data_IF_438486648804
#
_entry.id   IF_438486648804
#
_cell.length_a   1.000
_cell.length_b   1.000
_cell.length_c   1.000
_cell.angle_alpha   90.00
_cell.angle_beta   90.00
_cell.angle_gamma   90.00
#
_symmetry.space_group_name_H-M   'P 1'
#
loop_
_entity.id
_entity.type
_entity.pdbx_description
1 polymer ?
#
# COMPACT_ATOMS: atom_id res chain seq x y z
N UNK A 1 13.48 -14.67 20.93
CA UNK A 1 13.15 -13.28 20.72
C UNK A 1 12.45 -12.37 22.39
N UNK A 2 11.49 -12.94 23.00
CA UNK A 2 11.40 -11.85 23.98
C UNK A 2 12.32 -12.67 24.95
N UNK A 3 13.10 -13.94 25.18
CA UNK A 3 13.52 -14.04 26.31
C UNK A 3 14.58 -13.10 25.62
N UNK A 4 15.11 -12.72 24.85
CA UNK A 4 16.21 -11.40 24.44
C UNK A 4 15.97 -10.34 24.70
N UNK A 5 15.14 -9.72 24.69
CA UNK A 5 14.39 -8.58 25.16
C UNK A 5 14.58 -8.53 26.84
N UNK A 6 13.34 -9.82 27.19
CA UNK A 6 13.65 -9.57 29.09
C UNK A 6 15.46 -9.53 29.41
N UNK A 7 16.46 -10.24 28.82
CA UNK A 7 18.06 -10.31 29.28
C UNK A 7 18.39 -8.75 29.78
N UNK A 8 18.24 -7.54 28.67
CA UNK A 8 18.28 -6.21 28.34
C UNK A 8 17.07 -5.84 29.44
N UNK A 9 16.09 -5.95 29.17
CA UNK A 9 14.98 -5.13 30.20
C UNK A 9 14.42 -6.61 30.83
N UNK A 10 14.82 -6.39 32.48
CA UNK A 10 13.91 -7.45 33.18
C UNK A 10 12.28 -7.57 33.53
N UNK A 11 11.96 -6.69 33.22
CA UNK A 11 10.11 -6.73 33.21
C UNK A 11 9.79 -6.78 32.09
N UNK A 12 10.49 -6.60 31.04
CA UNK A 12 9.63 -6.78 29.64
C UNK A 12 8.68 -8.10 29.41
N UNK A 13 9.38 -9.05 29.94
CA UNK A 13 8.62 -10.76 30.13
C UNK A 13 6.67 -10.73 30.46
N UNK A 14 7.10 -10.38 31.76
CA UNK A 14 6.17 -9.84 32.49
C UNK A 14 5.11 -8.50 32.45
N UNK A 15 5.81 -7.66 31.22
CA UNK A 15 4.55 -6.89 31.37
C UNK A 15 4.14 -7.36 29.66
N UNK A 16 4.14 -7.89 28.94
CA UNK A 16 3.33 -8.63 28.23
C UNK A 16 2.05 -8.76 28.14
N UNK A 17 1.17 -8.38 27.71
CA UNK A 17 -0.43 -8.86 28.38
C UNK A 17 -0.85 -10.10 26.86
N UNK A 18 -0.37 -9.74 25.71
CA UNK A 18 -1.06 -10.22 24.85
C UNK A 18 0.38 -10.24 23.90
N UNK A 19 0.30 -11.77 22.65
CA UNK A 19 1.36 -11.56 21.57
C UNK A 19 0.66 -12.23 20.42
N UNK A 20 0.20 -11.55 19.45
CA UNK A 20 -0.23 -12.24 18.28
C UNK A 20 1.25 -12.13 17.32
N UNK A 21 1.35 -13.51 16.77
CA UNK A 21 1.83 -13.82 15.73
C UNK A 21 1.46 -14.37 14.22
N UNK A 22 1.70 -12.83 13.62
CA UNK A 22 1.20 -13.22 11.79
C UNK A 22 2.78 -13.32 10.79
N UNK A 23 3.14 -14.72 10.74
CA UNK A 23 3.66 -15.02 9.39
C UNK A 23 3.47 -14.88 8.06
N UNK A 24 4.37 -15.12 7.39
CA UNK A 24 3.80 -15.18 5.40
C UNK A 24 2.76 -15.79 5.70
N UNK A 25 2.54 -17.14 6.36
CA UNK A 25 1.57 -18.16 6.05
C UNK A 25 0.25 -17.21 6.44
N UNK A 26 -0.13 -16.33 7.73
CA UNK A 26 -1.18 -16.15 8.01
C UNK A 26 -1.60 -14.80 6.47
N UNK A 27 -0.37 -14.26 6.38
CA UNK A 27 -0.22 -13.22 5.44
C UNK A 27 -0.89 -13.44 4.32
N UNK A 28 -0.77 -14.55 3.64
CA UNK A 28 -1.21 -14.91 2.93
C UNK A 28 -3.06 -15.78 2.64
N UNK A 29 -2.94 -16.37 3.69
CA UNK A 29 -4.00 -17.06 3.70
C UNK A 29 -5.03 -15.83 4.67
N UNK A 30 -5.08 -15.22 5.46
CA UNK A 30 -6.27 -14.22 5.83
C UNK A 30 -5.95 -13.31 5.20
N UNK A 31 -4.99 -12.78 4.65
CA UNK A 31 -5.30 -11.19 4.28
C UNK A 31 -4.89 -11.32 2.36
N UNK A 32 -4.58 -12.41 1.87
CA UNK A 32 -4.56 -12.15 0.58
C UNK A 32 -3.31 -11.77 -0.41
N UNK A 33 -2.36 -11.83 0.48
CA UNK A 33 -1.05 -11.30 0.25
C UNK A 33 -0.40 -12.18 -0.80
N UNK A 34 0.24 -11.73 -1.82
CA UNK A 34 0.94 -12.73 -2.51
C UNK A 34 2.16 -13.07 -2.28
N UNK A 35 2.72 -14.57 -2.29
CA UNK A 35 3.51 -14.80 -1.13
C UNK A 35 3.54 -14.45 0.33
N UNK A 36 2.63 -13.96 0.68
CA UNK A 36 2.93 -13.26 2.12
C UNK A 36 3.65 -12.31 2.56
N UNK A 37 4.03 -11.76 1.45
CA UNK A 37 4.35 -10.28 1.25
C UNK A 37 4.15 -9.52 1.72
N UNK A 38 4.25 -8.37 2.76
CA UNK A 38 3.75 -7.25 2.74
C UNK A 38 3.88 -6.32 1.87
N UNK A 39 4.74 -6.20 1.05
CA UNK A 39 4.94 -5.06 -0.59
C UNK A 39 3.78 -5.82 -1.50
N UNK A 40 3.03 -6.65 -1.23
CA UNK A 40 2.18 -6.55 -2.68
C UNK A 40 2.91 -7.00 -3.70
N UNK A 41 3.55 -8.75 -3.34
CA UNK A 41 4.32 -9.53 -4.45
C UNK A 41 5.82 -9.44 -4.23
N UNK A 42 6.57 -8.78 -4.73
CA UNK A 42 7.82 -8.21 -4.44
C UNK A 42 8.40 -6.33 -4.49
N UNK A 43 9.46 -6.35 -4.20
CA UNK A 43 9.92 -5.00 -4.40
C UNK A 43 11.46 -5.09 -4.60
N UNK A 44 11.54 -5.70 -6.01
CA UNK A 44 12.77 -5.66 -6.60
C UNK A 44 13.20 -4.55 -7.07
N UNK A 45 13.81 -3.89 -7.84
CA UNK A 45 14.45 -2.50 -8.88
C UNK A 45 13.10 -2.46 -9.96
N UNK A 46 12.66 -3.69 -10.52
CA UNK A 46 11.70 -3.59 -11.39
C UNK A 46 10.56 -2.88 -11.09
N UNK A 47 10.04 -3.37 -9.86
CA UNK A 47 8.80 -2.83 -9.00
C UNK A 47 9.04 -1.17 -8.60
N UNK A 48 10.49 -0.19 -8.52
CA UNK A 48 10.54 0.35 -7.84
C UNK A 48 9.75 2.04 -8.84
N UNK A 49 9.96 3.09 -7.98
CA UNK A 49 9.11 4.40 -9.12
C UNK A 49 8.44 4.33 -9.94
N UNK A 50 8.40 4.46 -10.99
CA UNK A 50 7.38 4.99 -12.04
C UNK A 50 7.12 3.00 -12.64
N UNK A 51 7.88 1.92 -12.21
CA UNK A 51 7.79 0.84 -12.97
C UNK A 51 6.39 -0.26 -11.52
N UNK A 52 6.06 1.06 -10.65
CA UNK A 52 5.24 0.17 -9.92
C UNK A 52 3.81 0.69 -10.28
N UNK A 53 2.78 -0.10 -10.21
CA UNK A 53 2.89 -1.44 -10.08
C UNK A 53 2.85 -2.23 -11.56
N UNK A 54 2.97 -1.05 -12.68
CA UNK A 54 3.20 -1.76 -14.05
C UNK A 54 3.91 -0.42 -14.66
N UNK A 55 4.71 -0.53 -15.56
CA UNK A 55 5.15 0.61 -16.60
C UNK A 55 3.77 1.36 -17.11
N UNK A 56 3.77 2.77 -17.22
CA UNK A 56 2.63 3.75 -17.50
C UNK A 56 1.54 3.99 -16.29
N UNK A 57 1.32 2.86 -15.37
CA UNK A 57 0.17 2.98 -14.53
C UNK A 57 0.79 3.68 -12.69
N UNK A 58 1.82 4.41 -13.12
CA UNK A 58 2.73 4.83 -11.51
C UNK A 58 1.77 6.05 -11.16
N UNK A 59 0.86 6.87 -11.82
CA UNK A 59 0.39 8.04 -11.66
C UNK A 59 -1.12 7.50 -10.99
N UNK A 60 -1.52 6.40 -10.75
CA UNK A 60 -3.12 6.15 -10.14
C UNK A 60 -4.33 5.59 -10.46
N UNK A 61 -4.43 6.33 -11.87
CA UNK A 61 -5.09 5.90 -12.73
C UNK A 61 -5.44 4.62 -13.31
N UNK A 62 -6.46 3.80 -13.28
CA UNK A 62 -5.87 2.54 -14.34
C UNK A 62 -6.12 2.83 -15.32
N UNK A 63 -6.55 1.43 -16.77
CA UNK A 63 -7.12 1.96 -17.85
C UNK A 63 -8.51 1.51 -17.60
N UNK A 64 -9.59 1.52 -16.62
CA UNK A 64 -10.77 1.50 -16.27
C UNK A 64 -11.53 2.85 -15.67
N UNK A 65 -11.77 3.50 -16.99
CA UNK A 65 -12.03 4.80 -16.33
C UNK A 65 -13.44 5.01 -14.73
N UNK A 66 -12.50 6.03 -13.77
CA UNK A 66 -12.81 6.70 -12.97
C UNK A 66 -12.44 5.36 -11.35
N UNK A 67 -11.64 4.21 -11.93
CA UNK A 67 -11.08 3.40 -11.15
C UNK A 67 -9.69 3.88 -10.77
N UNK A 68 -9.21 3.83 -9.66
CA UNK A 68 -7.63 4.52 -8.84
C UNK A 68 -6.89 3.76 -7.99
N UNK A 69 -5.83 3.29 -8.32
CA UNK A 69 -4.86 2.10 -7.24
C UNK A 69 -4.72 2.80 -6.14
N UNK A 70 -5.12 2.90 -5.11
CA UNK A 70 -4.61 3.98 -3.65
C UNK A 70 -4.01 2.71 -2.53
N UNK A 71 -3.14 1.68 -3.26
CA UNK A 71 -2.64 0.85 -1.92
C UNK A 71 -1.17 0.90 -1.72
N UNK A 72 -0.69 0.56 -1.08
CA UNK A 72 0.82 -0.12 -1.09
C UNK A 72 1.86 -0.92 -2.37
N UNK A 73 0.81 -1.12 -3.10
CA UNK A 73 1.07 -1.71 -4.27
C UNK A 73 1.48 -0.39 -5.77
N UNK A 74 1.35 0.77 -5.37
CA UNK A 74 1.24 1.51 -6.05
C UNK A 74 3.13 2.42 -5.87
N UNK A 75 3.17 3.08 -6.37
CA UNK A 75 4.60 4.10 -6.35
C UNK A 75 3.92 5.25 -4.78
N UNK A 76 5.70 5.06 -4.26
CA UNK A 76 5.23 5.63 -3.08
C UNK A 76 4.83 5.03 -2.05
N UNK A 77 4.54 3.36 -2.42
CA UNK A 77 3.83 2.45 -1.57
C UNK A 77 4.95 1.39 -0.98
N UNK A 78 5.10 0.50 -0.17
CA UNK A 78 6.25 -0.27 0.27
C UNK A 78 6.25 -0.04 1.99
N UNK A 79 4.97 -0.27 2.54
CA UNK A 79 4.63 0.32 3.87
C UNK A 79 3.41 0.81 4.23
N UNK A 80 3.22 1.05 5.71
CA UNK A 80 1.99 1.32 6.07
C UNK A 80 2.07 2.89 6.22
N UNK A 81 2.02 3.59 4.30
CA UNK A 81 1.94 5.19 4.72
C UNK A 81 0.66 5.73 3.95
N UNK A 82 0.07 6.80 3.98
CA UNK A 82 -0.81 7.66 3.69
C UNK A 82 -0.76 7.88 2.12
N UNK A 83 0.80 7.78 2.02
CA UNK A 83 0.59 8.78 0.47
C UNK A 83 0.04 8.02 -0.74
N UNK A 84 0.31 6.83 -1.01
CA UNK A 84 -0.53 6.39 -2.38
C UNK A 84 -1.69 6.87 -2.25
N UNK A 85 -2.74 6.65 -0.97
CA UNK A 85 -4.21 7.02 -1.31
C UNK A 85 -4.28 8.37 -1.21
N UNK A 86 -4.01 9.68 -0.33
CA UNK A 86 -3.72 10.95 -0.86
C UNK A 86 -3.69 11.10 -2.24
N UNK A 87 -2.67 10.43 -3.21
CA UNK A 87 -2.14 10.89 -4.37
C UNK A 87 -3.16 10.72 -5.32
N UNK A 88 -3.87 9.02 -4.94
CA UNK A 88 -4.88 8.59 -6.06
C UNK A 88 -6.03 9.68 -5.47
N UNK A 89 -6.34 10.11 -4.25
CA UNK A 89 -7.66 10.73 -4.01
C UNK A 89 -7.10 12.50 -4.66
N UNK A 90 -6.00 12.48 -5.04
CA UNK A 90 -5.45 13.96 -6.08
C UNK A 90 -5.62 13.77 -7.48
N UNK A 91 -5.50 12.44 -7.81
CA UNK A 91 -5.96 12.57 -9.73
C UNK A 91 -7.17 12.32 -9.59
N UNK A 92 -8.03 11.50 -8.86
CA UNK A 92 -9.69 10.86 -8.86
C UNK A 92 -10.35 12.96 -8.69
N UNK A 93 -10.11 13.51 -8.22
CA UNK A 93 -10.46 15.09 -7.78
C UNK A 93 -10.05 16.00 -9.19
N UNK A 94 -9.05 16.00 -9.69
CA UNK A 94 -8.64 16.37 -10.58
C UNK A 94 -9.39 15.99 -12.12
N UNK A 95 -9.48 14.67 -12.36
CA UNK A 95 -10.26 13.91 -13.47
C UNK A 95 -11.70 14.68 -13.51
N UNK A 96 -12.58 14.72 -12.16
CA UNK A 96 -13.89 15.01 -11.75
C UNK A 96 -13.34 16.58 -11.95
N UNK A 97 -12.94 17.34 -11.95
CA UNK A 97 -12.77 18.59 -12.00
C UNK A 97 -12.28 19.01 -13.57
N UNK A 98 -11.42 18.39 -14.80
CA UNK A 98 -11.58 18.16 -15.86
C UNK A 98 -12.68 17.87 -16.63
N UNK A 99 -13.88 16.61 -16.52
CA UNK A 99 -14.64 16.31 -16.62
C UNK A 99 -15.57 17.40 -16.67
N UNK A 100 -15.89 17.91 -15.59
CA UNK A 100 -16.93 18.98 -15.32
C UNK A 100 -16.35 20.10 -16.33
N UNK A 101 -14.97 20.78 -16.46
CA UNK A 101 -15.01 21.79 -17.49
C UNK A 101 -14.77 21.57 -18.70
N UNK A 102 -15.11 20.19 -19.49
CA UNK A 102 -15.36 19.86 -21.06
C UNK A 102 -17.38 19.98 -20.97
N UNK A 103 -17.96 19.47 -19.63
CA UNK A 103 -18.89 19.43 -20.05
C UNK A 103 -19.83 21.27 -19.93
N UNK A 104 -19.26 22.12 -19.28
CA UNK A 104 -19.31 23.29 -19.41
C UNK A 104 -19.00 24.07 -20.75
N UNK A 105 -18.02 23.19 -21.40
CA UNK A 105 -17.64 23.73 -22.46
C UNK A 105 -18.56 23.42 -24.07
N UNK A 106 -19.11 22.21 -23.67
CA UNK A 106 -19.65 21.56 -24.61
C UNK A 106 -21.28 22.29 -24.53
N UNK A 107 -21.94 22.57 -23.66
CA UNK A 107 -23.17 23.47 -23.49
C UNK A 107 -22.98 24.86 -24.12
#
# INVERSE_FOLDING_TARGET
MIDYYNEIAPNFKSSILHTDIVRPYEMKHEYGLIGGNIFHGELSLEQLFHMRPAPGYADYPTPVPGLYYASSATHAGGGVCGIPGMQAAKAAIADKKAARRRRQRAR
#
